data_IF_234996096678
#
_entry.id   IF_234996096678
#
_cell.length_a   1.000
_cell.length_b   1.000
_cell.length_c   1.000
_cell.angle_alpha   90.00
_cell.angle_beta   90.00
_cell.angle_gamma   90.00
#
_symmetry.space_group_name_H-M   'P 1'
#
loop_
_entity.id
_entity.type
_entity.pdbx_description
1 polymer ?
#
# COMPACT_ATOMS: atom_id res chain seq x y z
N UNK A 1 4.20 -19.62 -18.24
CA UNK A 1 3.26 -19.27 -18.26
C UNK A 1 3.26 -17.36 -19.07
N UNK A 2 2.70 -17.18 -20.18
CA UNK A 2 2.80 -15.88 -20.67
C UNK A 2 2.73 -14.96 -19.69
N UNK A 3 4.04 -14.25 -19.89
CA UNK A 3 4.15 -12.89 -18.83
C UNK A 3 2.80 -11.72 -19.78
N UNK A 4 2.31 -10.80 -18.56
CA UNK A 4 1.34 -10.00 -19.12
C UNK A 4 2.64 -8.73 -19.79
N UNK A 5 1.62 -8.45 -20.92
CA UNK A 5 2.30 -7.24 -21.88
C UNK A 5 1.91 -5.92 -21.54
N UNK A 6 2.55 -5.07 -21.44
CA UNK A 6 2.23 -3.82 -21.31
C UNK A 6 2.46 -3.06 -22.16
N UNK A 7 1.82 -2.23 -23.00
CA UNK A 7 2.42 -0.55 -23.90
C UNK A 7 2.05 0.92 -23.06
N UNK A 8 2.12 1.64 -22.90
CA UNK A 8 2.09 2.84 -22.27
C UNK A 8 1.17 2.35 -20.97
N UNK A 9 1.55 1.69 -20.13
CA UNK A 9 0.57 1.00 -19.28
C UNK A 9 -1.36 0.48 -19.66
N UNK A 10 -1.42 0.31 -20.69
CA UNK A 10 -2.05 -0.23 -21.39
C UNK A 10 -1.92 -1.58 -21.15
N UNK A 11 -2.73 -2.83 -20.65
CA UNK A 11 -2.64 -4.25 -21.06
C UNK A 11 -3.07 -4.33 -22.36
N UNK A 12 -1.98 -4.95 -22.79
CA UNK A 12 -2.29 -5.11 -24.10
C UNK A 12 -2.21 -6.76 -24.71
N UNK A 13 -1.53 -7.58 -23.59
CA UNK A 13 -1.58 -9.36 -23.97
C UNK A 13 -1.49 -9.62 -22.59
N UNK A 14 -1.09 -11.26 -22.70
CA UNK A 14 -1.00 -12.00 -21.66
C UNK A 14 -2.16 -13.63 -21.74
N UNK A 15 -1.46 -14.61 -20.62
CA UNK A 15 -2.52 -15.31 -20.43
C UNK A 15 -3.63 -14.75 -19.87
N UNK A 16 -5.02 -15.25 -20.63
CA UNK A 16 -6.41 -15.32 -19.86
C UNK A 16 -6.59 -15.27 -18.30
N UNK A 17 -5.54 -15.96 -17.74
CA UNK A 17 -5.86 -16.68 -16.05
C UNK A 17 -5.03 -15.56 -15.64
N UNK A 18 -3.98 -14.73 -16.11
CA UNK A 18 -3.20 -13.78 -15.30
C UNK A 18 -3.86 -12.74 -14.35
N UNK A 19 -3.31 -13.03 -13.41
CA UNK A 19 -3.89 -11.41 -12.52
C UNK A 19 -3.29 -10.01 -12.78
N UNK A 20 -4.55 -9.20 -12.90
CA UNK A 20 -3.49 -7.64 -13.33
C UNK A 20 -4.12 -7.15 -11.74
N UNK A 21 -4.79 -7.45 -10.84
CA UNK A 21 -5.12 -7.10 -9.26
C UNK A 21 -5.48 -8.25 -8.43
N UNK A 22 -5.65 -8.25 -7.60
CA UNK A 22 -6.00 -9.45 -6.94
C UNK A 22 -7.36 -10.26 -7.37
N UNK A 23 -8.33 -9.22 -7.38
CA UNK A 23 -9.86 -9.79 -7.70
C UNK A 23 -10.27 -9.73 -9.33
N UNK A 24 -9.06 -8.99 -10.37
CA UNK A 24 -9.17 -9.31 -11.94
C UNK A 24 -8.51 -10.01 -12.83
N UNK A 25 -8.54 -10.38 -13.78
CA UNK A 25 -7.92 -11.16 -14.48
C UNK A 25 -8.14 -10.37 -16.15
N UNK A 26 -7.10 -10.76 -16.75
CA UNK A 26 -7.00 -11.12 -18.18
C UNK A 26 -8.20 -11.11 -18.83
N UNK A 27 -8.78 -12.05 -18.59
CA UNK A 27 -10.20 -12.61 -19.25
C UNK A 27 -11.44 -11.53 -19.18
N UNK A 28 -11.03 -11.24 -18.13
CA UNK A 28 -12.84 -10.10 -17.79
C UNK A 28 -12.34 -8.71 -18.48
N UNK A 29 -11.35 -8.98 -19.51
CA UNK A 29 -11.15 -7.10 -20.32
C UNK A 29 -10.70 -7.66 -21.38
N UNK A 30 -11.21 -8.93 -21.76
CA UNK A 30 -10.72 -9.71 -23.23
C UNK A 30 -12.33 -8.97 -24.26
N UNK A 31 -12.05 -8.56 -25.58
CA UNK A 31 -13.36 -8.32 -26.47
C UNK A 31 -13.33 -10.02 -27.17
N UNK A 32 -14.63 -10.19 -27.89
CA UNK A 32 -15.11 -11.17 -28.50
C UNK A 32 -14.05 -11.93 -29.42
N UNK A 33 -12.97 -11.36 -29.21
CA UNK A 33 -11.93 -11.87 -30.52
C UNK A 33 -10.98 -12.15 -29.78
N UNK A 34 -10.54 -11.94 -28.11
CA UNK A 34 -9.80 -12.24 -27.23
C UNK A 34 -8.80 -11.24 -26.68
N UNK A 35 -8.80 -10.55 -27.71
CA UNK A 35 -7.87 -9.13 -27.76
C UNK A 35 -8.06 -8.38 -26.42
N UNK A 36 -7.01 -7.81 -25.79
CA UNK A 36 -7.26 -7.07 -24.55
C UNK A 36 -5.84 -5.18 -25.09
N UNK A 37 -7.22 -4.53 -24.32
CA UNK A 37 -6.41 -3.34 -24.23
C UNK A 37 -7.46 -2.66 -23.16
N UNK A 38 -6.66 -2.41 -22.13
CA UNK A 38 -7.06 -1.33 -20.84
C UNK A 38 -5.95 -1.09 -19.78
N UNK A 39 -6.44 0.51 -19.58
CA UNK A 39 -5.46 1.07 -19.04
C UNK A 39 -5.35 0.64 -17.42
N UNK A 40 -3.94 0.58 -17.03
CA UNK A 40 -4.12 -0.12 -15.56
C UNK A 40 -4.47 0.76 -14.55
N UNK A 41 -4.39 2.39 -14.72
CA UNK A 41 -5.31 2.83 -13.89
C UNK A 41 -6.69 2.57 -13.31
N UNK A 42 -7.50 2.48 -14.45
CA UNK A 42 -8.80 2.01 -15.00
C UNK A 42 -8.90 0.60 -14.21
N UNK A 43 -8.44 -0.44 -14.05
CA UNK A 43 -8.09 -1.30 -13.19
C UNK A 43 -8.03 -1.61 -12.34
N UNK A 44 -6.64 -0.75 -11.50
CA UNK A 44 -6.84 0.08 -10.48
C UNK A 44 -7.76 0.65 -9.13
N UNK A 45 -8.58 1.38 -10.25
CA UNK A 45 -9.74 2.15 -9.69
C UNK A 45 -10.91 0.88 -9.66
N UNK A 46 -11.11 -0.04 -10.59
CA UNK A 46 -12.05 -1.04 -10.02
C UNK A 46 -12.04 -1.90 -9.02
N UNK A 47 -10.52 -2.22 -8.54
CA UNK A 47 -10.05 -3.31 -7.67
C UNK A 47 -10.78 -2.30 -6.28
N UNK A 48 -10.11 -0.84 -6.00
CA UNK A 48 -10.59 -0.22 -5.10
C UNK A 48 -11.86 -0.35 -5.04
N UNK A 49 -12.66 -0.03 -6.18
CA UNK A 49 -14.57 0.05 -5.86
C UNK A 49 -14.70 -1.03 -5.38
N UNK A 50 -14.72 -2.15 -5.91
CA UNK A 50 -14.89 -3.07 -5.49
C UNK A 50 -14.28 -3.93 -3.91
N UNK A 51 -12.79 -3.34 -3.60
CA UNK A 51 -12.70 -2.91 -2.08
C UNK A 51 -13.41 -2.14 -1.10
N UNK A 52 -14.16 -1.24 -1.99
CA UNK A 52 -15.29 -0.51 -1.10
C UNK A 52 -16.14 -1.21 -0.68
N UNK A 53 -16.63 -1.76 -1.49
CA UNK A 53 -18.02 -2.71 -1.83
C UNK A 53 -18.23 -3.75 -1.25
N UNK A 54 -17.05 -4.02 -0.93
CA UNK A 54 -16.78 -5.62 -0.36
C UNK A 54 -17.50 -6.59 -0.93
N UNK A 55 -18.49 -6.59 -1.90
CA UNK A 55 -18.83 -7.63 -2.97
C UNK A 55 -18.47 -7.41 -4.60
N UNK A 56 -18.56 -8.63 -5.45
CA UNK A 56 -18.15 -8.70 -6.91
C UNK A 56 -18.60 -7.77 -7.42
N UNK A 57 -17.58 -6.96 -8.48
CA UNK A 57 -18.18 -6.51 -9.66
C UNK A 57 -18.14 -7.37 -10.88
N UNK A 58 -18.77 -7.17 -12.16
CA UNK A 58 -19.28 -8.00 -12.86
C UNK A 58 -18.93 -6.93 -13.99
N UNK A 59 -17.60 -7.38 -15.24
CA UNK A 59 -17.53 -6.35 -16.16
C UNK A 59 -18.70 -6.32 -17.02
N UNK A 60 -19.54 -5.63 -17.65
CA UNK A 60 -21.23 -5.41 -18.27
C UNK A 60 -20.70 -5.36 -20.06
N UNK A 61 -19.34 -4.40 -20.01
CA UNK A 61 -19.23 -3.82 -21.64
C UNK A 61 -17.69 -3.22 -21.34
N UNK A 62 -17.10 -3.20 -22.28
CA UNK A 62 -15.84 -2.40 -22.89
C UNK A 62 -16.22 -1.84 -23.79
N UNK A 63 -15.13 -0.55 -23.54
CA UNK A 63 -15.16 0.30 -24.13
C UNK A 63 -16.25 1.15 -25.14
N UNK A 64 -17.31 1.68 -24.22
CA UNK A 64 -19.01 1.49 -24.76
C UNK A 64 -18.56 2.82 -25.72
N UNK A 65 -18.15 3.76 -25.28
CA UNK A 65 -17.36 5.12 -26.02
C UNK A 65 -16.41 5.10 -27.71
N UNK A 66 -15.91 4.06 -27.42
CA UNK A 66 -14.52 3.98 -28.15
C UNK A 66 -14.86 3.85 -29.79
N UNK A 67 -15.71 3.67 -30.44
CA UNK A 67 -16.89 4.23 -31.40
C UNK A 67 -16.57 5.41 -32.05
N UNK A 68 -17.07 6.22 -30.50
CA UNK A 68 -17.41 7.67 -30.99
C UNK A 68 -16.13 8.36 -30.97
N UNK A 69 -15.49 7.98 -29.97
CA UNK A 69 -14.07 8.77 -29.12
C UNK A 69 -12.66 7.93 -29.13
N UNK A 70 -11.98 7.52 -30.23
CA UNK A 70 -11.12 6.10 -30.56
C UNK A 70 -10.19 6.48 -28.73
N UNK A 71 -9.81 7.54 -28.32
CA UNK A 71 -8.56 8.19 -27.29
C UNK A 71 -9.47 7.69 -25.56
N UNK A 72 -10.67 7.38 -25.87
CA UNK A 72 -11.61 6.34 -24.77
C UNK A 72 -11.12 4.70 -25.07
N UNK A 73 -10.39 4.50 -25.95
CA UNK A 73 -10.37 2.94 -25.68
C UNK A 73 -9.45 2.43 -25.23
N UNK A 74 -10.00 2.03 -23.77
CA UNK A 74 -9.55 1.17 -22.71
C UNK A 74 -9.15 2.01 -21.52
N UNK A 75 -9.84 3.10 -21.31
CA UNK A 75 -10.32 4.30 -20.52
C UNK A 75 -11.39 4.12 -19.72
N UNK A 76 -12.61 3.45 -20.15
CA UNK A 76 -14.12 3.55 -20.13
C UNK A 76 -14.44 1.87 -20.11
N UNK A 77 -15.37 1.79 -18.96
CA UNK A 77 -16.20 0.36 -18.83
C UNK A 77 -17.58 0.56 -18.37
N UNK A 78 -18.23 0.16 -18.64
CA UNK A 78 -19.75 -0.33 -17.40
C UNK A 78 -19.52 -1.80 -17.12
N UNK A 79 -20.11 -1.39 -15.50
CA UNK A 79 -19.78 -2.96 -14.58
C UNK A 79 -20.94 -2.56 -13.88
N UNK A 80 -21.34 -4.04 -13.12
CA UNK A 80 -22.84 -4.10 -12.54
C UNK A 80 -22.32 -4.79 -11.46
N UNK A 81 -23.14 -4.87 -10.36
CA UNK A 81 -23.24 -5.82 -9.28
C UNK A 81 -24.65 -5.39 -8.63
N UNK A 82 -24.71 -6.92 -8.06
CA UNK A 82 -25.77 -7.53 -7.13
C UNK A 82 -26.66 -6.42 -6.34
N UNK A 83 -25.84 -5.62 -5.87
CA UNK A 83 -26.90 -4.51 -5.17
C UNK A 83 -25.99 -3.02 -6.14
N UNK A 84 -27.05 -2.85 -6.97
CA UNK A 84 -27.00 -1.46 -7.63
C UNK A 84 -26.56 0.16 -7.20
N UNK A 85 -27.53 0.45 -5.92
CA UNK A 85 -27.84 1.63 -5.27
C UNK A 85 -25.83 1.43 -4.36
N UNK A 86 -25.64 0.72 -3.75
CA UNK A 86 -24.61 0.12 -3.17
C UNK A 86 -23.41 0.48 -3.79
N UNK A 87 -23.37 0.19 -5.58
CA UNK A 87 -22.63 -0.10 -6.50
C UNK A 87 -22.50 1.66 -7.08
N UNK A 88 -23.71 2.27 -7.35
CA UNK A 88 -23.26 3.90 -7.32
C UNK A 88 -23.50 4.58 -6.69
N UNK A 89 -23.14 4.38 -5.06
CA UNK A 89 -22.61 4.95 -4.02
C UNK A 89 -21.19 5.04 -3.78
N UNK A 90 -20.93 3.90 -3.71
CA UNK A 90 -19.35 3.24 -4.05
C UNK A 90 -18.55 4.20 -4.97
N UNK A 91 -19.19 3.97 -6.45
CA UNK A 91 -18.47 5.09 -7.60
C UNK A 91 -18.52 6.43 -7.39
N UNK A 92 -19.62 6.98 -6.36
CA UNK A 92 -19.51 8.23 -6.78
C UNK A 92 -18.86 8.68 -5.58
N UNK A 93 -18.47 7.58 -4.26
CA UNK A 93 -17.12 8.21 -3.77
C UNK A 93 -15.99 8.22 -4.32
N UNK A 94 -15.72 7.02 -5.32
CA UNK A 94 -14.52 6.58 -5.80
C UNK A 94 -14.47 8.57 -7.10
N UNK A 95 -15.66 8.78 -7.45
CA UNK A 95 -15.40 10.07 -8.15
C UNK A 95 -15.02 11.31 -7.64
N UNK A 96 -15.26 11.51 -6.23
CA UNK A 96 -15.07 12.48 -5.47
C UNK A 96 -13.55 12.52 -4.84
N UNK A 97 -12.97 11.14 -4.66
CA UNK A 97 -12.21 10.82 -4.21
C UNK A 97 -11.06 10.95 -5.76
N UNK A 98 -11.43 11.04 -7.11
CA UNK A 98 -10.51 11.60 -8.51
C UNK A 98 -10.34 10.05 -8.73
N UNK A 99 -10.56 8.71 -8.64
CA UNK A 99 -10.51 7.35 -9.23
C UNK A 99 -11.22 7.38 -10.37
N UNK A 100 -11.91 8.06 -11.05
CA UNK A 100 -12.86 8.65 -11.44
C UNK A 100 -13.21 9.69 -11.91
N UNK A 101 -13.36 10.24 -13.69
CA UNK A 101 -13.70 11.02 -14.12
C UNK A 101 -15.00 11.63 -14.16
N UNK A 102 -15.65 10.37 -14.94
CA UNK A 102 -16.58 10.44 -14.60
C UNK A 102 -17.87 8.74 -14.25
N UNK A 103 -18.56 9.14 -14.12
CA UNK A 103 -19.52 7.96 -13.03
C UNK A 103 -21.04 8.00 -13.94
N UNK A 104 -21.43 7.42 -14.44
CA UNK A 104 -22.89 8.14 -14.79
C UNK A 104 -23.75 5.89 -14.54
N UNK A 105 -24.99 6.56 -14.08
CA UNK A 105 -26.12 5.27 -14.30
C UNK A 105 -26.33 4.70 -15.82
N UNK A 106 -26.32 3.67 -15.88
CA UNK A 106 -26.62 2.74 -17.33
C UNK A 106 -27.85 1.34 -16.51
N UNK A 107 -28.56 1.79 -16.95
CA UNK A 107 -30.29 1.25 -16.32
C UNK A 107 -29.68 0.79 -14.55
N UNK A 108 -29.31 -0.84 -14.73
CA UNK A 108 -28.86 -1.50 -13.39
C UNK A 108 -27.48 -1.18 -13.09
N UNK A 109 -26.28 -0.94 -14.10
CA UNK A 109 -25.67 -0.53 -14.43
C UNK A 109 -24.75 0.51 -14.11
N UNK A 110 -23.26 0.37 -13.93
CA UNK A 110 -22.35 1.54 -13.84
C UNK A 110 -21.64 2.38 -15.12
N UNK A 111 -21.27 2.71 -15.38
CA UNK A 111 -20.66 3.70 -16.90
C UNK A 111 -19.53 4.37 -15.86
N UNK A 112 -17.73 3.98 -16.14
CA UNK A 112 -17.05 4.09 -15.26
C UNK A 112 -15.93 4.60 -16.16
N UNK A 113 -15.76 6.35 -16.07
CA UNK A 113 -13.87 6.52 -16.45
C UNK A 113 -13.00 7.13 -15.75
N UNK A 114 -11.99 6.54 -16.25
CA UNK A 114 -10.17 6.81 -15.02
C UNK A 114 -10.32 8.50 -15.97
N UNK A 115 -9.64 9.15 -15.27
CA UNK A 115 -9.17 10.42 -15.00
C UNK A 115 -7.92 10.23 -16.61
N UNK A 116 -7.66 11.44 -17.34
CA UNK A 116 -6.23 11.36 -18.25
C UNK A 116 -5.38 10.75 -18.17
N UNK A 117 -4.97 9.63 -18.59
CA UNK A 117 -3.69 9.10 -18.10
C UNK A 117 -1.99 9.87 -18.15
N UNK A 118 -2.56 11.11 -19.60
CA UNK A 118 -1.41 11.64 -19.04
C UNK A 118 -1.55 12.97 -18.52
N UNK A 119 -2.37 13.05 -17.63
CA UNK A 119 -2.69 14.00 -16.52
C UNK A 119 -3.94 13.74 -15.29
N UNK A 120 -2.85 12.59 -14.52
CA UNK A 120 -3.73 11.89 -13.80
C UNK A 120 -3.46 13.34 -12.48
N UNK A 121 -4.68 12.93 -11.57
CA UNK A 121 -5.23 14.07 -10.75
C UNK A 121 -3.90 13.72 -9.43
N UNK A 122 -3.68 14.48 -8.73
CA UNK A 122 -3.12 14.75 -7.24
C UNK A 122 -3.79 13.77 -6.15
N UNK A 123 -2.80 13.47 -5.58
CA UNK A 123 -3.03 12.57 -4.46
C UNK A 123 -2.82 12.87 -3.59
N UNK A 124 -3.84 12.51 -2.12
CA UNK A 124 -3.75 13.58 -0.87
C UNK A 124 -2.81 12.76 -0.17
N UNK A 125 -1.99 13.69 0.67
CA UNK A 125 -0.41 13.25 1.14
C UNK A 125 -1.22 11.87 2.00
N UNK A 126 -2.30 11.94 2.89
CA UNK A 126 -2.88 10.71 4.06
C UNK A 126 -2.58 9.89 3.05
N UNK A 127 -3.80 9.82 1.80
CA UNK A 127 -3.59 8.30 0.58
C UNK A 127 -2.43 7.80 0.10
N UNK A 128 -1.20 8.86 0.19
CA UNK A 128 -0.28 8.18 -0.60
C UNK A 128 0.50 7.59 0.90
N UNK A 129 0.51 7.99 1.50
CA UNK A 129 1.14 7.31 2.71
C UNK A 129 0.66 5.81 3.36
N UNK A 130 -0.87 6.69 2.89
CA UNK A 130 -1.46 4.71 3.44
C UNK A 130 -1.16 3.48 2.44
N UNK A 131 -1.18 4.62 1.11
CA UNK A 131 -0.99 3.52 0.06
C UNK A 131 0.73 2.77 0.09
N UNK A 132 1.56 3.91 0.55
CA UNK A 132 3.10 3.39 0.64
C UNK A 132 3.17 2.28 1.90
N UNK A 133 2.36 2.38 2.66
CA UNK A 133 2.45 1.41 4.20
C UNK A 133 2.05 0.78 3.34
N UNK A 134 1.20 0.32 3.14
CA UNK A 134 -0.18 -1.11 2.87
C UNK A 134 0.98 -1.74 1.85
N UNK A 135 1.61 -0.95 0.92
CA UNK A 135 2.48 -1.62 -0.23
C UNK A 135 3.40 -2.43 0.77
N UNK A 136 4.49 -1.80 1.10
CA UNK A 136 5.64 -1.93 2.02
C UNK A 136 5.15 -2.95 2.95
N UNK A 137 4.39 -3.01 3.51
CA UNK A 137 3.74 -4.38 4.29
C UNK A 137 3.51 -5.98 3.55
N UNK A 138 2.60 -5.39 2.14
CA UNK A 138 2.31 -6.27 1.61
C UNK A 138 3.43 -7.35 0.73
N UNK A 139 4.83 -7.12 1.14
CA UNK A 139 5.80 -7.89 0.18
C UNK A 139 6.26 -9.13 1.85
N UNK A 140 5.46 -8.31 2.69
CA UNK A 140 6.20 -9.25 4.10
C UNK A 140 4.20 -10.47 4.58
N UNK A 141 3.53 -9.66 3.90
CA UNK A 141 2.60 -10.20 4.82
C UNK A 141 1.40 -10.53 3.64
N UNK A 142 0.24 -11.29 3.89
CA UNK A 142 -1.14 -11.27 2.99
C UNK A 142 -1.89 -11.19 3.56
N UNK A 143 -3.53 -10.89 2.57
CA UNK A 143 -4.18 -9.71 3.14
C UNK A 143 -4.54 -8.09 3.55
N UNK A 144 -5.39 -7.93 4.66
CA UNK A 144 -5.38 -6.59 4.75
C UNK A 144 -4.04 -6.30 5.99
N UNK A 145 -2.86 -5.31 5.59
CA UNK A 145 -2.00 -5.31 6.73
C UNK A 145 -2.58 -4.93 7.68
N UNK A 146 -3.92 -4.55 8.35
CA UNK A 146 -4.28 -3.39 9.13
C UNK A 146 -4.80 -4.58 10.30
N UNK A 147 -5.35 -5.88 9.69
CA UNK A 147 -6.03 -6.62 10.34
C UNK A 147 -4.68 -8.34 10.81
N UNK A 148 -3.18 -7.68 10.39
CA UNK A 148 -2.36 -8.53 10.38
C UNK A 148 -2.10 -8.90 12.48
N UNK A 149 -2.17 -10.20 12.95
CA UNK A 149 -1.91 -10.59 13.92
C UNK A 149 -1.04 -11.72 13.98
N UNK A 150 0.35 -11.40 14.04
CA UNK A 150 1.69 -12.18 14.56
C UNK A 150 1.79 -12.67 16.04
N UNK A 151 1.60 -13.77 16.76
CA UNK A 151 2.27 -14.23 18.10
C UNK A 151 3.72 -14.41 18.52
N UNK A 152 4.02 -14.66 19.21
CA UNK A 152 5.56 -14.60 19.44
C UNK A 152 6.80 -15.56 18.60
N UNK A 153 7.03 -15.76 17.75
CA UNK A 153 7.97 -16.10 16.74
C UNK A 153 9.54 -15.31 16.81
N UNK A 154 9.60 -14.63 17.05
CA UNK A 154 11.17 -14.06 17.37
C UNK A 154 11.51 -13.41 18.70
N UNK A 155 10.18 -13.67 19.83
CA UNK A 155 10.44 -12.88 21.08
C UNK A 155 10.26 -11.53 21.53
N UNK A 156 9.44 -10.72 20.25
CA UNK A 156 8.63 -9.40 20.57
C UNK A 156 7.61 -9.76 20.77
N UNK A 157 7.10 -10.88 21.05
CA UNK A 157 5.80 -10.84 21.90
C UNK A 157 4.11 -10.87 20.73
N UNK A 158 3.31 -10.42 21.28
CA UNK A 158 2.54 -9.98 19.93
C UNK A 158 2.63 -8.80 19.44
N UNK A 159 2.73 -8.73 17.82
CA UNK A 159 3.17 -8.22 16.97
C UNK A 159 1.20 -7.66 15.92
N UNK A 160 1.65 -6.79 15.60
CA UNK A 160 -0.17 -6.00 15.36
C UNK A 160 0.42 -4.78 14.01
N UNK A 161 -0.50 -5.23 13.00
CA UNK A 161 -0.93 -4.37 11.83
C UNK A 161 0.48 -4.39 10.45
N UNK A 162 0.21 -2.83 9.81
CA UNK A 162 1.59 -3.19 8.70
C UNK A 162 3.04 -2.67 9.04
N UNK A 163 3.00 -2.15 10.36
CA UNK A 163 4.43 -1.45 10.54
C UNK A 163 4.83 -3.04 12.06
N UNK A 164 4.14 -3.87 12.03
CA UNK A 164 4.66 -4.92 13.03
C UNK A 164 4.54 -4.02 14.81
N UNK A 165 3.55 -3.23 15.11
CA UNK A 165 3.96 -2.59 16.48
C UNK A 165 4.13 -3.69 17.53
N UNK A 166 4.67 -4.09 18.60
CA UNK A 166 4.64 -5.01 19.00
C UNK A 166 4.87 -4.94 20.78
N UNK A 167 4.69 -5.79 21.51
CA UNK A 167 4.97 -5.85 23.04
C UNK A 167 6.23 -5.69 23.46
N UNK A 168 7.44 -6.15 22.63
CA UNK A 168 8.46 -6.45 22.91
C UNK A 168 9.26 -4.97 23.29
N UNK A 169 8.86 -4.23 21.90
CA UNK A 169 9.58 -2.91 22.28
C UNK A 169 8.63 -1.76 22.46
N UNK A 170 7.37 -2.27 22.92
CA UNK A 170 6.71 -0.94 23.58
C UNK A 170 5.85 -0.32 22.97
N UNK A 171 5.75 -0.61 21.47
CA UNK A 171 5.12 0.33 20.53
C UNK A 171 3.79 -0.17 20.54
N UNK A 172 3.03 -1.60 20.69
CA UNK A 172 1.81 -1.69 20.57
C UNK A 172 0.94 -1.51 21.87
N UNK A 173 1.59 -1.29 22.90
CA UNK A 173 1.14 -0.40 23.82
C UNK A 173 0.99 1.02 24.07
N UNK A 174 1.52 1.71 23.18
CA UNK A 174 1.72 3.29 23.18
C UNK A 174 0.20 3.09 21.87
N UNK A 175 0.74 2.35 20.55
CA UNK A 175 -0.47 2.95 19.42
C UNK A 175 -2.01 2.20 20.20
N UNK A 176 -2.04 1.51 21.03
CA UNK A 176 -3.07 1.06 21.71
C UNK A 176 -3.88 1.95 23.05
N UNK A 177 -2.81 2.99 23.48
CA UNK A 177 -3.32 3.75 24.24
C UNK A 177 -3.60 5.05 23.96
N UNK A 178 -3.26 5.29 22.58
CA UNK A 178 -3.39 6.72 21.55
C UNK A 178 -4.95 5.85 21.25
N UNK A 179 -5.06 4.97 20.84
CA UNK A 179 -6.48 4.73 20.26
C UNK A 179 -7.61 4.74 21.09
N UNK A 180 -7.01 4.76 22.49
CA UNK A 180 -8.28 4.73 23.44
C UNK A 180 -8.25 5.89 24.23
N UNK A 181 -7.74 7.11 24.04
CA UNK A 181 -7.56 8.43 24.10
C UNK A 181 -8.64 9.10 22.97
N UNK A 182 -8.48 8.48 21.53
CA UNK A 182 -9.67 8.77 20.65
C UNK A 182 -10.20 8.52 20.62
N UNK A 183 -10.96 6.95 20.68
CA UNK A 183 -12.43 6.65 21.02
C UNK A 183 -12.02 5.25 21.86
N UNK A 184 -12.26 5.05 23.25
CA UNK A 184 -12.73 4.19 24.09
C UNK A 184 -14.30 3.50 23.65
N UNK A 185 -14.99 4.13 23.73
CA UNK A 185 -16.25 2.99 23.13
C UNK A 185 -16.40 2.08 22.50
N UNK A 186 -15.34 2.14 21.12
CA UNK A 186 -15.48 2.00 19.86
C UNK A 186 -14.30 1.04 20.37
N UNK A 187 -13.35 1.47 20.79
CA UNK A 187 -12.20 0.09 21.01
C UNK A 187 -12.69 -1.15 21.87
N UNK A 188 -13.96 -0.76 22.69
CA UNK A 188 -14.66 -1.39 23.76
C UNK A 188 -15.06 -2.60 23.01
N UNK A 189 -15.73 -1.90 21.72
CA UNK A 189 -16.67 -2.54 21.38
C UNK A 189 -16.40 -3.65 20.52
N UNK A 190 -14.66 -3.50 19.65
CA UNK A 190 -14.18 -4.65 19.22
C UNK A 190 -13.74 -5.89 19.99
N UNK A 191 -13.86 -5.82 21.52
CA UNK A 191 -14.01 -6.71 21.92
C UNK A 191 -15.31 -7.55 22.65
N UNK A 192 -15.98 -7.20 21.61
CA UNK A 192 -17.41 -8.07 21.20
C UNK A 192 -18.53 -7.24 22.67
N UNK A 193 -17.67 -6.34 23.25
CA UNK A 193 -18.58 -5.83 24.58
C UNK A 193 -18.58 -7.04 25.55
N UNK A 194 -17.31 -8.04 25.36
CA UNK A 194 -16.52 -8.31 27.19
C UNK A 194 -15.60 -7.92 28.17
N UNK A 195 -16.47 -7.18 28.58
CA UNK A 195 -15.65 -6.32 30.01
C UNK A 195 -14.15 -6.98 30.43
N UNK A 196 -14.22 -8.86 30.68
CA UNK A 196 -13.50 -9.42 31.08
C UNK A 196 -12.14 -9.29 30.34
N UNK A 197 -12.31 -9.56 28.99
CA UNK A 197 -11.31 -9.26 28.37
C UNK A 197 -10.43 -8.20 27.86
N UNK A 198 -11.70 -7.47 27.94
CA UNK A 198 -11.35 -6.10 27.79
C UNK A 198 -10.05 -5.12 28.94
N UNK A 199 -10.69 -5.91 30.11
CA UNK A 199 -10.04 -5.73 31.40
C UNK A 199 -8.62 -6.55 31.37
N UNK A 200 -8.85 -7.36 31.04
CA UNK A 200 -7.87 -8.28 30.81
C UNK A 200 -6.46 -7.98 30.01
N UNK A 201 -6.86 -7.43 28.82
CA UNK A 201 -6.10 -7.35 27.82
C UNK A 201 -5.05 -5.54 27.62
N UNK A 202 -6.30 -4.59 28.63
CA UNK A 202 -5.30 -3.90 29.50
C UNK A 202 -4.64 -3.93 30.86
N UNK A 203 -4.60 -4.63 31.36
CA UNK A 203 -3.76 -5.61 32.12
C UNK A 203 -2.28 -5.92 31.61
N UNK A 204 -2.52 -6.21 30.40
CA UNK A 204 -1.48 -6.74 29.69
C UNK A 204 -0.34 -5.15 29.16
N UNK A 205 -1.37 -4.84 28.61
CA UNK A 205 -0.71 -3.31 27.93
C UNK A 205 0.14 -1.68 28.86
N UNK A 206 -0.79 -2.70 30.43
CA UNK A 206 -0.20 -1.68 31.08
C UNK A 206 0.83 -1.96 32.50
N UNK A 207 1.33 -3.77 32.16
CA UNK A 207 2.16 -4.05 32.95
C UNK A 207 3.39 -4.11 32.59
N UNK A 208 4.43 -4.46 32.38
CA UNK A 208 5.35 -4.37 32.41
C UNK A 208 5.84 -4.72 31.22
N UNK A 209 6.98 -4.95 30.23
CA UNK A 209 7.36 -5.42 28.66
C UNK A 209 7.58 -6.83 28.62
N UNK A 210 7.88 -7.98 29.84
CA UNK A 210 8.67 -8.63 30.43
C UNK A 210 7.23 -9.71 30.36
N UNK A 211 6.35 -8.87 30.98
CA UNK A 211 5.00 -9.76 31.51
C UNK A 211 4.52 -9.91 30.72
N UNK A 212 4.27 -8.48 29.23
CA UNK A 212 3.42 -8.61 28.00
C UNK A 212 4.05 -9.59 27.00
N UNK A 213 5.05 -9.70 26.73
CA UNK A 213 5.89 -10.90 26.27
C UNK A 213 5.38 -12.12 26.64
N UNK A 214 5.62 -12.59 27.70
CA UNK A 214 5.17 -13.80 28.57
C UNK A 214 3.90 -14.31 28.29
N UNK A 215 2.91 -12.91 28.33
CA UNK A 215 1.97 -13.46 28.22
C UNK A 215 1.24 -13.71 26.34
N UNK A 216 1.94 -12.89 25.66
CA UNK A 216 1.71 -13.23 24.17
C UNK A 216 2.23 -14.87 23.69
N UNK A 217 3.20 -15.01 24.52
CA UNK A 217 4.00 -16.24 24.27
C UNK A 217 3.11 -17.28 25.04
N UNK A 218 2.39 -17.31 25.72
CA UNK A 218 1.36 -18.14 26.16
C UNK A 218 -0.29 -18.21 25.42
N UNK A 219 -0.01 -17.06 24.41
CA UNK A 219 -0.93 -17.00 23.77
C UNK A 219 -0.95 -17.24 21.99
N UNK A 220 0.20 -17.56 21.62
CA UNK A 220 1.16 -18.09 20.41
C UNK A 220 0.86 -19.51 20.18
N UNK A 221 0.30 -19.78 18.95
CA UNK A 221 0.02 -21.08 18.24
C UNK A 221 0.62 -21.29 17.16
N UNK A 222 1.32 -23.04 16.98
CA UNK A 222 1.58 -23.31 16.12
C UNK A 222 3.34 -23.59 16.71
N UNK A 223 4.14 -24.45 15.85
CA UNK A 223 5.39 -24.93 16.32
C UNK A 223 6.44 -23.73 15.55
N UNK A 224 5.86 -23.06 14.95
CA UNK A 224 6.82 -21.79 14.76
C UNK A 224 6.32 -20.33 15.70
N UNK A 225 4.88 -20.22 16.55
CA UNK A 225 4.24 -19.62 17.36
C UNK A 225 4.43 -18.16 16.28
N UNK A 226 4.32 -18.55 15.08
CA UNK A 226 3.44 -17.46 14.14
C UNK A 226 1.56 -16.93 14.41
N UNK A 227 0.96 -18.05 14.89
CA UNK A 227 -0.22 -18.12 15.28
C UNK A 227 -0.66 -17.42 16.32
N UNK A 228 -1.61 -16.68 16.65
CA UNK A 228 -2.77 -16.43 18.08
C UNK A 228 -3.62 -16.48 17.84
N UNK A 229 -3.80 -17.17 19.50
CA UNK A 229 -5.11 -17.64 19.52
C UNK A 229 -6.21 -16.83 19.63
N UNK A 230 -7.50 -17.59 19.66
CA UNK A 230 -9.10 -16.81 20.18
C UNK A 230 -8.89 -16.76 21.02
N UNK A 231 -10.20 -15.87 21.77
CA UNK A 231 -10.83 -14.63 21.10
C UNK A 231 -9.40 -13.84 20.55
N UNK A 232 -8.75 -13.45 20.93
CA UNK A 232 -7.83 -12.13 20.90
C UNK A 232 -7.73 -12.05 19.43
N UNK A 233 -7.01 -12.54 19.00
CA UNK A 233 -6.95 -12.86 17.16
C UNK A 233 -8.29 -11.86 16.65
N UNK A 234 -9.67 -12.57 16.85
CA UNK A 234 -10.42 -11.94 16.12
C UNK A 234 -10.88 -10.43 16.43
N UNK A 235 -10.46 -9.95 18.15
CA UNK A 235 -10.37 -8.94 18.52
C UNK A 235 -9.52 -8.18 17.47
N UNK A 236 -8.96 -8.17 17.70
CA UNK A 236 -7.60 -7.51 17.15
C UNK A 236 -7.87 -7.31 15.65
N UNK A 237 -8.39 -8.53 14.71
CA UNK A 237 -8.74 -7.90 13.09
C UNK A 237 -9.91 -6.91 13.01
N UNK A 238 -10.74 -7.06 14.43
CA UNK A 238 -11.87 -5.88 14.48
C UNK A 238 -11.54 -5.16 14.92
N UNK A 239 -10.44 -4.90 15.88
CA UNK A 239 -10.12 -2.78 15.50
C UNK A 239 -9.01 -2.71 14.35
N UNK A 240 -8.22 -3.74 13.74
CA UNK A 240 -8.13 -3.36 12.24
C UNK A 240 -8.56 -3.41 11.39
N UNK A 241 -10.46 -3.43 11.39
CA UNK A 241 -11.22 -2.86 10.49
C UNK A 241 -11.60 -1.64 11.03
N UNK A 242 -11.42 -1.11 11.98
CA UNK A 242 -11.82 0.18 12.38
C UNK A 242 -11.26 1.61 11.68
N UNK A 243 -11.94 2.38 10.96
CA UNK A 243 -11.35 3.19 10.26
C UNK A 243 -10.50 4.67 11.00
N UNK A 244 -10.75 4.70 12.35
CA UNK A 244 -10.47 5.42 13.49
C UNK A 244 -8.94 5.25 14.27
N UNK A 245 -9.10 3.56 14.12
CA UNK A 245 -7.48 2.79 14.47
C UNK A 245 -6.85 2.97 13.39
N UNK A 246 -7.19 3.29 12.28
CA UNK A 246 -6.28 2.81 10.62
C UNK A 246 -5.82 4.03 10.82
N UNK A 247 -6.40 5.31 11.14
CA UNK A 247 -6.22 7.14 11.01
C UNK A 247 -5.03 7.05 12.47
N UNK A 248 -5.13 6.20 12.96
CA UNK A 248 -4.14 6.66 14.48
C UNK A 248 -3.02 5.73 14.43
N UNK A 249 -2.83 4.40 13.62
CA UNK A 249 -1.58 3.67 13.13
C UNK A 249 -1.19 4.31 11.89
N UNK A 250 -1.90 5.51 11.31
CA UNK A 250 -1.10 5.54 10.33
C UNK A 250 -0.04 7.11 10.63
N UNK A 251 -1.07 8.15 11.42
CA UNK A 251 0.04 9.32 12.33
C UNK A 251 1.29 8.13 12.98
N UNK A 252 0.58 7.00 13.86
CA UNK A 252 1.91 6.68 14.10
C UNK A 252 3.01 5.89 13.40
N UNK A 253 2.57 5.33 12.19
CA UNK A 253 3.26 5.12 11.18
C UNK A 253 4.35 6.52 10.47
N UNK A 254 3.50 7.55 10.98
CA UNK A 254 4.12 9.02 10.05
C UNK A 254 5.16 9.26 10.96
N UNK A 255 4.59 9.23 12.41
CA UNK A 255 5.69 9.90 13.12
C UNK A 255 7.19 8.92 13.13
N UNK A 256 7.33 8.08 12.84
CA UNK A 256 8.39 6.66 12.90
C UNK A 256 9.09 7.06 11.36
N UNK A 257 8.30 6.54 10.22
CA UNK A 257 9.05 6.41 9.11
C UNK A 257 8.79 8.06 8.15
N UNK A 258 8.04 9.05 8.65
CA UNK A 258 7.53 10.34 7.62
C UNK A 258 8.94 11.14 7.73
N UNK A 259 9.86 10.95 9.27
CA UNK A 259 10.90 12.08 9.12
C UNK A 259 12.45 11.42 8.27
N UNK A 260 12.04 10.10 7.88
CA UNK A 260 13.28 9.18 7.38
C UNK A 260 13.01 9.88 5.66
N UNK A 261 11.68 9.80 5.24
CA UNK A 261 11.12 9.85 4.03
C UNK A 261 11.34 11.14 3.75
N UNK A 262 11.02 12.08 4.65
CA UNK A 262 11.18 14.41 4.63
C UNK A 262 12.91 13.95 4.57
N UNK A 263 13.63 13.56 5.20
CA UNK A 263 14.67 13.57 5.35
C UNK A 263 15.55 13.20 3.60
N UNK A 264 14.95 11.91 2.88
CA UNK A 264 15.67 11.41 2.00
C UNK A 264 15.28 12.44 0.69
N UNK A 265 14.37 12.92 0.81
CA UNK A 265 13.47 14.46 -0.27
C UNK A 265 14.52 15.30 0.13
N UNK A 266 14.77 15.92 1.18
CA UNK A 266 15.41 17.19 1.63
C UNK A 266 17.08 16.88 1.00
N UNK A 267 17.51 15.40 1.26
CA UNK A 267 18.89 15.55 0.52
C UNK A 267 18.65 15.35 -0.74
N UNK A 268 18.01 14.62 -1.79
CA UNK A 268 17.16 14.56 -3.38
C UNK A 268 17.70 16.15 -3.69
N UNK A 269 16.66 16.98 -3.04
CA UNK A 269 17.18 18.61 -3.74
C UNK A 269 18.30 18.93 -3.77
N UNK A 270 18.87 18.89 -2.33
CA UNK A 270 20.03 19.59 -2.50
C UNK A 270 21.24 19.21 -3.73
N UNK A 271 20.84 18.06 -4.26
CA UNK A 271 21.76 17.23 -5.03
C UNK A 271 21.34 17.24 -6.45
N UNK A 272 20.00 17.54 -6.82
CA UNK A 272 19.17 17.68 -8.02
C UNK A 272 18.03 18.38 -8.21
N UNK A 273 17.66 19.26 -9.30
CA UNK A 273 16.98 20.01 -9.55
C UNK A 273 15.64 19.27 -9.58
N UNK A 274 15.28 18.10 -9.66
CA UNK A 274 14.26 16.93 -10.11
C UNK A 274 13.64 16.97 -8.88
N UNK A 275 12.11 17.15 -8.74
CA UNK A 275 11.07 17.27 -7.84
C UNK A 275 10.51 16.09 -8.02
N UNK A 276 10.62 15.22 -6.68
CA UNK A 276 9.76 13.69 -6.52
C UNK A 276 8.89 14.09 -5.82
N UNK A 277 7.56 13.62 -6.68
CA UNK A 277 6.12 13.74 -6.31
C UNK A 277 4.85 12.64 -6.64
N UNK A 278 5.67 12.07 -7.64
CA UNK A 278 4.75 10.48 -8.00
C UNK A 278 4.92 9.46 -6.39
N UNK A 279 3.83 9.39 -6.68
CA UNK A 279 3.11 7.74 -5.41
C UNK A 279 4.44 7.12 -5.58
N UNK A 280 4.51 6.33 -6.43
CA UNK A 280 5.33 5.20 -6.87
C UNK A 280 7.20 5.61 -6.40
N UNK A 281 7.58 6.45 -6.97
CA UNK A 281 8.74 7.25 -6.36
C UNK A 281 8.54 7.76 -4.63
N UNK A 282 7.82 8.11 -4.22
CA UNK A 282 7.51 8.40 -2.58
C UNK A 282 7.60 6.99 -1.81
N UNK A 283 6.67 6.05 -2.69
CA UNK A 283 6.70 4.76 -1.87
C UNK A 283 7.86 3.74 -1.94
N UNK A 284 8.68 3.96 -3.10
CA UNK A 284 9.81 3.13 -3.20
C UNK A 284 11.14 3.70 -1.87
N UNK A 285 11.07 4.99 -1.56
CA UNK A 285 11.58 6.01 -0.56
C UNK A 285 11.28 5.54 0.63
N UNK A 286 9.91 5.55 0.79
CA UNK A 286 9.64 5.33 1.77
C UNK A 286 9.75 3.59 2.36
N UNK A 287 9.83 2.48 1.18
CA UNK A 287 10.26 1.11 1.53
C UNK A 287 11.50 0.89 1.93
N UNK A 288 12.20 2.08 1.46
CA UNK A 288 13.61 1.93 1.64
C UNK A 288 13.64 2.96 3.54
N UNK A 289 13.04 3.57 3.54
CA UNK A 289 12.90 4.07 5.18
C UNK A 289 12.89 2.99 5.85
N UNK A 290 11.98 2.28 5.61
CA UNK A 290 11.36 1.44 6.81
C UNK A 290 12.23 0.22 7.07
N UNK A 291 12.99 -0.28 5.63
CA UNK A 291 13.69 -1.79 5.39
C UNK A 291 14.87 -1.36 5.70
N UNK A 292 15.76 -0.02 5.73
CA UNK A 292 17.13 0.25 5.73
C UNK A 292 17.34 1.51 6.21
N UNK A 293 16.44 2.39 6.81
CA UNK A 293 16.86 2.97 7.68
C UNK A 293 17.22 5.00 7.30
N UNK A 294 16.83 4.47 5.49
CA UNK A 294 17.42 6.11 5.00
C UNK A 294 18.63 6.02 3.58
N UNK A 295 18.72 7.03 3.30
CA UNK A 295 19.76 7.09 2.37
C UNK A 295 21.44 7.32 3.17
N UNK A 296 21.97 7.35 3.99
CA UNK A 296 22.97 8.39 4.62
C UNK A 296 24.48 7.43 4.26
N UNK A 297 24.02 5.70 4.16
CA UNK A 297 24.98 5.12 4.05
C UNK A 297 25.36 5.04 2.62
N UNK A 298 24.56 5.23 1.88
CA UNK A 298 25.30 5.38 0.47
C UNK A 298 25.04 6.94 -0.45
N UNK A 299 25.23 7.66 0.86
CA UNK A 299 24.80 9.10 0.50
C UNK A 299 26.07 9.60 -0.52
N UNK A 300 27.56 9.11 -0.65
CA UNK A 300 28.51 9.62 -1.36
C UNK A 300 28.41 8.56 -2.61
N UNK A 301 27.85 7.65 -2.90
CA UNK A 301 27.64 7.06 -4.40
C UNK A 301 26.49 7.44 -4.94
N UNK A 302 25.60 8.14 -3.94
CA UNK A 302 24.30 8.37 -4.67
C UNK A 302 24.77 9.53 -5.20
N UNK A 303 24.90 10.96 -4.76
CA UNK A 303 25.41 12.25 -5.39
C UNK A 303 26.72 11.85 -6.35
N UNK A 304 27.60 11.04 -6.47
CA UNK A 304 28.46 10.99 -7.07
C UNK A 304 28.01 10.69 -8.63
N UNK A 305 26.95 9.20 -8.63
CA UNK A 305 25.99 8.70 -9.61
C UNK A 305 25.18 9.56 -10.11
N UNK A 306 24.58 10.74 -9.18
CA UNK A 306 23.71 11.75 -9.43
C UNK A 306 24.10 12.81 -10.68
N UNK A 307 25.53 13.29 -10.46
CA UNK A 307 26.34 13.88 -10.77
C UNK A 307 26.44 13.58 -12.51
N UNK A 308 27.01 12.39 -12.26
CA UNK A 308 27.60 11.79 -13.70
C UNK A 308 26.51 12.05 -14.24
N UNK A 309 25.39 11.03 -13.96
CA UNK A 309 24.13 10.64 -15.03
C UNK A 309 23.05 11.42 -15.04
N UNK A 310 23.11 12.87 -14.13
CA UNK A 310 22.52 14.01 -14.30
C UNK A 310 20.67 13.66 -14.71
N UNK A 311 19.99 12.77 -14.27
CA UNK A 311 18.61 12.21 -14.19
C UNK A 311 17.55 13.36 -14.45
N UNK A 312 16.51 13.56 -15.30
CA UNK A 312 16.04 14.09 -15.71
C UNK A 312 14.58 14.24 -15.62
N UNK A 313 14.29 12.68 -14.70
CA UNK A 313 12.49 12.83 -14.54
C UNK A 313 13.30 12.08 -12.68
N UNK A 314 11.75 12.09 -11.54
CA UNK A 314 11.90 11.45 -10.36
C UNK A 314 12.29 10.07 -10.51
N UNK A 315 11.84 9.32 -11.80
CA UNK A 315 11.67 7.95 -11.83
C UNK A 315 13.58 7.82 -12.05
N UNK A 316 13.92 8.43 -12.51
CA UNK A 316 15.11 8.02 -12.69
C UNK A 316 16.45 8.47 -11.45
N UNK A 317 15.85 10.10 -10.90
CA UNK A 317 16.25 10.19 -9.97
C UNK A 317 16.49 9.05 -8.53
N UNK A 318 15.04 8.56 -8.58
CA UNK A 318 15.08 7.87 -7.65
C UNK A 318 15.32 6.66 -7.44
N UNK A 319 15.30 6.06 -8.60
CA UNK A 319 16.17 4.09 -9.18
C UNK A 319 17.40 4.73 -8.67
N UNK A 320 17.98 5.77 -8.58
CA UNK A 320 19.44 5.85 -8.37
C UNK A 320 19.83 5.74 -7.07
N UNK A 321 19.18 6.63 -6.17
CA UNK A 321 19.07 6.23 -4.67
C UNK A 321 18.56 4.78 -4.09
N UNK A 322 17.61 4.32 -4.89
CA UNK A 322 16.99 2.86 -4.01
C UNK A 322 18.06 1.95 -4.25
N UNK A 323 18.44 1.69 -5.70
CA UNK A 323 19.68 1.43 -6.34
C UNK A 323 21.14 1.08 -5.51
N UNK A 324 21.78 2.59 -5.19
CA UNK A 324 22.78 2.56 -4.31
C UNK A 324 22.32 2.38 -3.03
N UNK A 325 21.32 2.63 -2.33
CA UNK A 325 21.09 2.23 -1.11
C UNK A 325 21.18 0.58 -0.99
N UNK A 326 20.37 0.26 -1.63
CA UNK A 326 20.60 -1.21 -2.03
C UNK A 326 21.97 -1.64 -1.59
N UNK A 327 22.97 -1.72 -2.61
CA UNK A 327 24.14 -2.08 -2.55
C UNK A 327 25.21 -2.06 -1.20
N UNK A 328 24.23 -1.37 -0.55
CA UNK A 328 24.75 -1.11 1.08
C UNK A 328 24.08 -2.05 2.15
N UNK A 329 23.20 -3.08 1.61
CA UNK A 329 22.80 -4.51 2.53
C UNK A 329 23.99 -5.32 2.53
N UNK A 330 23.63 -6.18 3.55
CA UNK A 330 24.63 -7.49 3.69
C UNK A 330 24.56 -8.19 1.94
N UNK A 331 25.34 -8.78 1.88
CA UNK A 331 25.32 -9.15 0.51
C UNK A 331 24.05 -10.04 -0.09
N UNK A 332 23.97 -10.88 0.92
CA UNK A 332 22.35 -11.60 0.83
C UNK A 332 21.06 -10.98 0.27
N UNK A 333 21.20 -9.93 1.34
CA UNK A 333 20.22 -9.17 1.04
C UNK A 333 19.99 -8.30 -0.15
N UNK A 334 20.55 -7.45 -0.70
CA UNK A 334 20.92 -6.79 -1.93
C UNK A 334 20.26 -7.17 -3.06
N UNK A 335 19.62 -8.01 -3.51
CA UNK A 335 18.78 -8.59 -4.74
C UNK A 335 17.60 -8.47 -4.18
N UNK A 336 16.95 -9.01 -2.97
CA UNK A 336 16.12 -8.53 -2.31
C UNK A 336 15.01 -7.41 -2.49
N UNK A 337 16.04 -6.47 -1.64
CA UNK A 337 15.71 -5.19 -1.30
C UNK A 337 15.95 -4.31 -2.44
N UNK A 338 16.87 -4.49 -3.79
CA UNK A 338 16.59 -4.03 -4.82
C UNK A 338 15.34 -4.08 -5.60
N UNK A 339 14.97 -5.87 -5.70
CA UNK A 339 13.41 -6.39 -6.41
C UNK A 339 12.74 -5.75 -5.84
N UNK A 340 12.22 -5.06 -4.61
CA UNK A 340 11.47 -4.35 -4.30
C UNK A 340 10.87 -3.33 -4.70
N UNK A 341 11.68 -2.85 -4.42
CA UNK A 341 11.94 -1.10 -4.67
C UNK A 341 11.50 -0.80 -6.60
N UNK A 342 12.29 -1.96 -7.28
CA UNK A 342 12.25 -1.77 -8.50
C UNK A 342 10.90 -2.24 -8.61
N UNK A 343 10.54 -3.02 -8.25
CA UNK A 343 9.08 -3.62 -8.26
C UNK A 343 7.52 -2.47 -8.13
N UNK A 344 8.59 -1.53 -7.36
CA UNK A 344 7.53 -0.25 -6.68
C UNK A 344 7.16 0.25 -7.63
N UNK A 345 8.68 1.03 -8.05
CA UNK A 345 9.17 1.52 -9.41
C UNK A 345 8.16 1.51 -10.51
N UNK A 346 7.71 0.41 -10.87
CA UNK A 346 7.78 -0.26 -12.38
C UNK A 346 6.10 -0.63 -12.20
N UNK A 347 5.85 -1.01 -10.72
CA UNK A 347 4.51 -2.05 -10.44
C UNK A 347 4.27 -2.89 -11.27
N UNK A 348 5.77 -3.66 -11.00
CA UNK A 348 5.60 -5.16 -11.65
C UNK A 348 6.72 -6.01 -11.40
N UNK A 349 6.47 -6.87 -10.73
CA UNK A 349 7.97 -7.64 -10.46
C UNK A 349 9.21 -7.87 -11.08
N UNK A 350 10.16 -6.96 -10.33
CA UNK A 350 11.81 -6.79 -10.91
C UNK A 350 12.47 -8.18 -11.02
N UNK A 351 12.97 -8.54 -11.92
CA UNK A 351 14.04 -9.60 -11.74
C UNK A 351 15.38 -9.24 -11.37
N UNK A 352 16.21 -8.82 -10.38
CA UNK A 352 17.45 -8.69 -9.81
C UNK A 352 18.61 -10.02 -9.64
N UNK A 353 19.67 -9.64 -10.69
CA UNK A 353 20.96 -10.47 -10.15
C UNK A 353 21.89 -9.81 -9.40
N UNK A 354 22.23 -9.34 -8.55
CA UNK A 354 23.24 -8.83 -7.65
C UNK A 354 24.46 -9.70 -6.74
N UNK A 355 25.24 -9.49 -6.73
CA UNK A 355 26.54 -9.96 -6.14
C UNK A 355 25.91 -11.71 -5.77
N UNK A 356 25.58 -12.44 -7.40
CA UNK A 356 25.13 -14.08 -6.73
C UNK A 356 24.39 -14.10 -6.63
N UNK A 357 23.52 -13.58 -5.84
CA UNK A 357 21.65 -13.55 -5.78
C UNK A 357 20.78 -13.09 -6.50
N UNK A 358 20.06 -13.83 -6.65
CA UNK A 358 18.79 -13.25 -7.60
C UNK A 358 17.50 -13.44 -6.34
N UNK A 359 16.62 -12.52 -6.84
CA UNK A 359 15.69 -12.07 -6.28
C UNK A 359 14.30 -11.55 -7.38
N UNK A 360 13.35 -12.21 -7.04
CA UNK A 360 12.04 -11.15 -7.86
C UNK A 360 10.72 -11.44 -6.42
N UNK A 361 10.88 -10.13 -6.09
CA UNK A 361 9.40 -10.02 -5.01
C UNK A 361 8.01 -9.33 -5.96
N UNK A 362 7.17 -10.50 -5.44
CA UNK A 362 6.03 -10.00 -6.15
C UNK A 362 4.90 -9.35 -4.82
N UNK A 363 4.10 -8.07 -5.79
CA UNK A 363 3.61 -7.42 -4.22
C UNK A 363 1.87 -7.65 -4.94
N UNK A 364 1.10 -7.86 -4.04
CA UNK A 364 -0.45 -7.92 -4.92
C UNK A 364 -1.58 -6.84 -4.44
N UNK A 365 -0.42 -5.58 -3.80
CA UNK A 365 -1.31 -4.46 -3.57
C UNK A 365 -0.61 -3.23 -4.79
N UNK A 366 0.77 -3.58 -5.88
CA UNK A 366 0.73 -2.92 -6.70
C UNK A 366 -0.37 -1.81 -7.29
N UNK A 367 -1.33 -2.26 -7.49
CA UNK A 367 -2.45 -1.47 -7.48
C UNK A 367 -3.03 -0.28 -7.09
N UNK A 368 -2.35 -0.24 -5.99
CA UNK A 368 -2.58 1.02 -4.77
C UNK A 368 -1.51 2.30 -5.79
N UNK A 369 -0.48 1.74 -6.27
CA UNK A 369 0.53 2.48 -6.82
C UNK A 369 -0.02 3.35 -7.95
N UNK A 370 -1.00 4.57 -8.00
CA UNK A 370 -1.39 5.33 -9.27
C UNK A 370 -0.25 6.03 -9.93
N UNK A 371 -0.15 6.71 -10.97
CA UNK A 371 0.70 7.15 -11.80
C UNK A 371 0.49 8.51 -11.89
N UNK A 372 -0.21 8.99 -10.04
CA UNK A 372 -0.09 10.63 -9.73
C UNK A 372 1.17 11.05 -8.96
N UNK A 373 1.12 12.87 -9.21
CA UNK A 373 1.90 13.53 -8.45
C UNK A 373 1.37 13.45 -6.63
N UNK A 374 1.99 13.23 -5.84
CA UNK A 374 0.72 13.47 -4.13
C UNK A 374 1.46 14.95 -4.35
N UNK A 375 0.44 16.09 -4.17
CA UNK A 375 0.35 17.21 -3.62
C UNK A 375 0.63 17.81 -2.13
N UNK A 376 0.76 18.53 -1.90
CA UNK A 376 1.66 19.42 -0.26
C UNK A 376 2.05 18.65 0.32
N UNK A 377 3.08 17.51 -0.02
CA UNK A 377 3.61 16.41 0.67
C UNK A 377 4.78 16.93 1.45
N UNK A 378 5.32 17.96 1.69
CA UNK A 378 6.35 19.14 2.73
C UNK A 378 5.27 19.11 3.32
N UNK A 379 4.52 19.84 3.07
CA UNK A 379 3.02 20.91 4.48
C UNK A 379 2.58 19.91 5.38
N UNK A 380 2.53 18.61 4.58
CA UNK A 380 1.43 16.99 5.39
C UNK A 380 2.82 16.77 6.30
N UNK A 381 3.94 16.36 5.57
CA UNK A 381 5.19 16.22 6.63
C UNK A 381 5.55 17.19 7.34
N UNK A 382 5.56 18.44 7.56
CA UNK A 382 6.21 19.34 8.36
C UNK A 382 4.97 19.73 9.58
N UNK A 383 3.48 19.86 9.29
CA UNK A 383 2.87 20.00 9.91
C UNK A 383 2.00 18.52 11.08
N UNK A 384 2.54 17.54 10.80
CA UNK A 384 2.22 16.70 11.23
C UNK A 384 3.59 16.01 12.65
N UNK A 385 4.61 16.69 12.60
CA UNK A 385 5.35 16.97 13.36
C UNK A 385 4.88 17.68 14.60
N UNK A 386 4.51 18.86 14.40
CA UNK A 386 4.29 19.71 14.93
C UNK A 386 2.97 19.84 16.03
N UNK A 387 1.88 19.40 15.54
CA UNK A 387 0.79 18.90 16.35
C UNK A 387 0.90 18.28 17.83
N UNK A 388 2.03 17.53 17.68
CA UNK A 388 2.34 16.71 18.64
C UNK A 388 3.34 17.26 19.27
N UNK A 389 3.58 18.52 20.08
CA UNK A 389 4.27 19.13 20.80
C UNK A 389 3.61 18.65 22.53
#
# INVERSE_FOLDING_TARGET
>A
MAKTVFEDDFVVGGSANNRLTPNFKIKEFTDTQGKIHIHRELVAALQILRDTLGTPIAVKQLNPDAALEPSAKGTCIVVGNADPEGLAKAAGKLRREKYFARVDAVGNDVYLEMPDPAKMPEIKPETAFDCGMQVTAAFETSGDPYQQVTGNFDGAGLSFGPIQCNLGTGTLQELFRRFRGENEPLLRSCFGNDEADYAAFWKVLDGSRASAVRWADGQSTGKTKHGFSQPWKGYLEAVGREEVFRRAMLRYAYDKYGKVLLSTISFMRGISPVQVTNLRCLSALYDMGVQQGGFEKARSEIITRVFHEQPTDEFALTRIVVEERAKKASKRWRADCLSRRLGILDREPVRVSLDGEVAVRTNPRVYLLRNGPVGEIDAYLGESSDKIG
#
